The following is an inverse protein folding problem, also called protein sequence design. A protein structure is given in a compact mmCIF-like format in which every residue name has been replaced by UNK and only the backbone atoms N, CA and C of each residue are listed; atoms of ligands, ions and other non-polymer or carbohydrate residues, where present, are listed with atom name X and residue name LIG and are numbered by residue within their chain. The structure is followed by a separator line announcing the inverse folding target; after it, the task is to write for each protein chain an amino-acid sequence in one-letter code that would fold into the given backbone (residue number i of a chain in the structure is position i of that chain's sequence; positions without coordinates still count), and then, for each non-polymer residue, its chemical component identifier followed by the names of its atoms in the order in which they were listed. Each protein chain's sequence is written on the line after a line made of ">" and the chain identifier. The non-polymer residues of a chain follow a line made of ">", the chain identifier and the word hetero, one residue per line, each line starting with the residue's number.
data_IF_714878362821
#
_entry.id   IF_714878362821
#
_cell.length_a   1.000
_cell.length_b   1.000
_cell.length_c   1.000
_cell.angle_alpha   90.00
_cell.angle_beta   90.00
_cell.angle_gamma   90.00
#
_symmetry.space_group_name_H-M   'P 1'
#
loop_
_entity.id
_entity.type
_entity.pdbx_description
1 polymer ?
#
# COMPACT_ATOMS: atom_id res chain seq x y z
N UNK A 1 -8.14 -45.23 65.59
CA UNK A 1 -8.57 -43.68 65.09
C UNK A 1 -7.54 -43.01 64.89
N UNK A 2 -8.29 -42.29 63.84
CA UNK A 2 -7.33 -41.13 63.06
C UNK A 2 -6.49 -40.59 63.69
N UNK A 3 -5.29 -40.00 63.66
CA UNK A 3 -4.54 -39.43 64.34
C UNK A 3 -4.24 -37.90 63.94
N UNK A 4 -4.18 -36.80 64.76
CA UNK A 4 -3.86 -35.43 64.44
C UNK A 4 -3.10 -35.17 63.46
N UNK A 5 -2.30 -35.93 63.41
CA UNK A 5 -1.41 -35.73 62.10
C UNK A 5 -1.53 -36.19 60.72
N UNK A 6 -2.13 -37.37 60.51
CA UNK A 6 -2.74 -37.79 59.17
C UNK A 6 -3.99 -36.40 58.95
N UNK A 7 -4.73 -36.22 59.87
CA UNK A 7 -5.99 -34.96 59.43
C UNK A 7 -4.89 -33.72 59.05
N UNK A 8 -4.08 -33.37 59.81
CA UNK A 8 -3.51 -32.23 59.33
C UNK A 8 -2.73 -32.03 57.88
N UNK A 9 -2.22 -33.50 57.94
CA UNK A 9 -1.40 -33.80 56.43
C UNK A 9 -2.35 -34.02 55.06
N UNK A 10 -3.29 -34.35 55.54
CA UNK A 10 -4.60 -34.62 54.51
C UNK A 10 -4.68 -33.15 54.33
N UNK A 11 -5.67 -32.60 55.33
CA UNK A 11 -5.44 -30.84 54.62
C UNK A 11 -4.83 -30.39 54.03
N UNK A 12 -2.99 -30.08 54.23
CA UNK A 12 -2.01 -29.73 54.00
C UNK A 12 -1.98 -30.03 52.07
N UNK A 13 -2.27 -30.99 52.07
CA UNK A 13 -2.20 -31.91 50.46
C UNK A 13 -3.62 -31.45 49.73
N UNK A 14 -4.51 -31.13 50.45
CA UNK A 14 -5.61 -31.07 49.73
C UNK A 14 -5.33 -29.13 49.34
N UNK A 15 -5.19 -28.32 50.29
CA UNK A 15 -4.63 -27.39 50.27
C UNK A 15 -3.53 -26.14 49.24
N UNK A 16 -2.71 -27.61 48.88
CA UNK A 16 -1.75 -27.37 48.03
C UNK A 16 -2.28 -27.94 46.99
N UNK A 17 -2.87 -28.77 46.23
CA UNK A 17 -3.76 -28.77 45.57
C UNK A 17 -4.85 -27.93 44.97
N UNK A 18 -5.71 -27.19 45.71
CA UNK A 18 -6.21 -25.87 45.38
C UNK A 18 -5.82 -25.04 44.77
N UNK A 19 -4.42 -24.71 45.34
CA UNK A 19 -3.35 -23.33 45.57
C UNK A 19 -2.76 -23.52 43.72
N UNK A 20 -2.61 -25.18 43.36
CA UNK A 20 -1.72 -25.32 42.52
C UNK A 20 -2.84 -24.78 41.17
N UNK A 21 -4.16 -25.44 41.73
CA UNK A 21 -5.30 -25.63 40.48
C UNK A 21 -5.60 -24.43 39.96
N UNK A 22 -5.48 -22.98 41.07
CA UNK A 22 -6.13 -22.10 41.36
C UNK A 22 -4.96 -21.22 40.24
N UNK A 23 -3.85 -21.49 40.83
CA UNK A 23 -2.33 -20.73 40.28
C UNK A 23 -2.34 -21.04 38.54
N UNK A 24 -2.76 -22.49 37.98
CA UNK A 24 -2.74 -23.06 36.87
C UNK A 24 -4.57 -22.41 35.81
N UNK A 25 -5.17 -22.52 36.81
CA UNK A 25 -6.21 -21.37 35.67
C UNK A 25 -5.97 -19.99 35.92
N UNK A 26 -5.37 -19.51 36.38
CA UNK A 26 -4.98 -17.35 36.28
C UNK A 26 -3.91 -17.77 35.34
N UNK A 27 -2.64 -18.45 35.65
CA UNK A 27 -1.75 -18.55 33.66
C UNK A 27 -2.65 -18.99 32.98
N UNK A 28 -3.48 -19.73 32.90
CA UNK A 28 -4.51 -20.43 31.69
C UNK A 28 -5.05 -18.96 31.12
N UNK A 29 -6.14 -18.53 31.98
CA UNK A 29 -6.09 -16.89 31.55
C UNK A 29 -5.94 -16.00 30.80
N UNK A 30 -4.62 -15.79 32.11
CA UNK A 30 -3.72 -14.48 31.29
C UNK A 30 -2.96 -15.30 29.72
N UNK A 31 -2.45 -16.20 29.91
CA UNK A 31 -1.83 -16.99 28.46
C UNK A 31 -2.95 -16.63 27.55
N UNK A 32 -4.14 -16.82 27.57
CA UNK A 32 -5.19 -17.19 26.67
C UNK A 32 -5.50 -15.30 26.55
N UNK A 33 -5.26 -14.22 27.02
CA UNK A 33 -5.86 -12.98 27.07
C UNK A 33 -4.70 -12.40 25.89
N UNK A 34 -3.37 -12.81 26.57
CA UNK A 34 -2.27 -12.33 25.34
C UNK A 34 -2.37 -12.89 24.44
N UNK A 35 -2.53 -13.85 24.54
CA UNK A 35 -2.61 -14.83 23.05
C UNK A 35 -3.83 -14.39 21.69
N UNK A 36 -5.31 -14.07 22.34
CA UNK A 36 -6.20 -13.23 21.95
C UNK A 36 -5.74 -11.51 21.53
N UNK A 37 -4.88 -10.63 22.09
CA UNK A 37 -4.29 -9.54 21.76
C UNK A 37 -3.42 -9.58 20.74
N UNK A 38 -2.87 -10.63 20.74
CA UNK A 38 -1.92 -10.90 19.99
C UNK A 38 -2.32 -11.48 18.43
N UNK A 39 -3.63 -12.18 18.53
CA UNK A 39 -4.35 -12.60 17.00
C UNK A 39 -5.30 -11.30 16.87
N UNK A 40 -5.69 -9.95 17.66
CA UNK A 40 -6.57 -9.26 17.18
C UNK A 40 -5.78 -8.53 16.47
N UNK A 41 -4.51 -8.09 16.71
CA UNK A 41 -3.15 -6.99 16.55
C UNK A 41 -2.78 -7.57 14.67
N UNK A 42 -2.28 -8.69 14.53
CA UNK A 42 -2.40 -9.39 13.42
C UNK A 42 -3.47 -9.75 12.55
N UNK A 43 -4.88 -9.96 12.62
CA UNK A 43 -6.07 -9.69 12.29
C UNK A 43 -6.01 -8.12 11.87
N UNK A 44 -6.02 -6.86 12.07
CA UNK A 44 -6.08 -6.10 11.86
C UNK A 44 -4.93 -5.51 10.46
N UNK A 45 -3.42 -6.05 10.83
CA UNK A 45 -2.52 -5.98 10.08
C UNK A 45 -2.65 -6.56 8.92
N UNK A 46 -3.26 -7.58 8.69
CA UNK A 46 -3.97 -8.86 7.76
C UNK A 46 -5.03 -7.90 6.61
N UNK A 47 -5.82 -7.13 7.39
CA UNK A 47 -6.60 -6.20 6.68
C UNK A 47 -6.49 -4.65 6.23
N UNK A 48 -5.88 -4.23 6.94
CA UNK A 48 -4.80 -3.40 6.27
C UNK A 48 -4.14 -3.64 5.14
N UNK A 49 -3.17 -4.59 5.01
CA UNK A 49 -2.32 -5.00 3.96
C UNK A 49 -2.97 -5.25 3.02
N UNK A 50 -4.27 -6.29 3.27
CA UNK A 50 -4.88 -6.98 1.95
C UNK A 50 -5.93 -5.68 1.40
N UNK A 51 -6.13 -4.62 1.75
CA UNK A 51 -6.75 -3.25 1.27
C UNK A 51 -5.80 -3.00 0.59
N UNK A 52 -4.69 -2.59 0.86
CA UNK A 52 -3.42 -1.53 0.62
C UNK A 52 -2.85 -2.84 -0.98
N UNK A 53 -2.42 -3.94 -0.78
CA UNK A 53 -2.36 -4.98 -1.88
C UNK A 53 -3.11 -5.26 -2.73
N UNK A 54 -4.64 -5.14 -2.99
CA UNK A 54 -6.26 -5.41 -3.89
C UNK A 54 -6.02 -3.79 -4.29
N UNK A 55 -5.79 -2.53 -3.96
CA UNK A 55 -6.11 -1.56 -4.23
C UNK A 55 -4.43 -1.03 -5.73
N UNK A 56 -4.18 -1.66 -4.66
CA UNK A 56 -2.09 -1.54 -5.74
C UNK A 56 -2.01 -2.65 -6.91
N UNK A 57 -2.81 -3.36 -6.81
CA UNK A 57 -2.56 -4.59 -7.73
C UNK A 57 -3.76 -4.20 -8.92
N UNK A 58 -4.69 -3.33 -8.49
CA UNK A 58 -6.00 -2.88 -9.36
C UNK A 58 -5.13 -1.45 -10.07
N UNK A 59 -4.06 -0.88 -9.67
CA UNK A 59 -3.15 0.18 -10.48
C UNK A 59 -3.45 -0.04 -11.92
N UNK A 60 -3.52 1.35 -12.62
CA UNK A 60 -3.39 1.08 -13.77
C UNK A 60 -2.68 2.91 -14.48
N UNK A 61 -1.46 2.80 -15.36
CA UNK A 61 -1.05 4.09 -15.71
C UNK A 61 -1.98 4.42 -16.55
N UNK A 62 -2.06 5.75 -15.73
CA UNK A 62 -2.97 6.70 -15.87
C UNK A 62 -2.23 8.01 -16.33
N UNK A 63 -2.25 8.95 -17.20
CA UNK A 63 -1.47 9.99 -17.64
C UNK A 63 -2.56 11.03 -17.85
N UNK A 64 -1.79 12.52 -17.12
CA UNK A 64 -2.98 13.46 -16.94
C UNK A 64 -2.21 14.57 -17.37
N UNK A 65 -3.34 16.08 -17.80
CA UNK A 65 -2.61 17.33 -17.81
C UNK A 65 -2.69 17.81 -16.84
N UNK A 66 -1.51 18.74 -16.27
CA UNK A 66 -0.91 19.37 -15.00
C UNK A 66 -1.99 20.48 -15.07
N UNK A 67 -3.14 20.36 -14.60
CA UNK A 67 -4.02 21.77 -14.30
C UNK A 67 -3.16 22.99 -13.57
N UNK A 68 -2.41 23.11 -12.85
CA UNK A 68 -2.21 23.93 -11.62
C UNK A 68 -1.03 24.58 -12.09
N UNK A 69 -0.28 24.84 -13.73
CA UNK A 69 0.34 26.02 -14.26
C UNK A 69 -0.21 27.48 -14.26
N UNK A 70 0.00 28.45 -13.56
CA UNK A 70 -0.15 29.26 -14.47
C UNK A 70 -0.95 29.54 -15.83
N UNK A 71 -1.13 30.78 -16.04
CA UNK A 71 -2.44 31.23 -17.13
C UNK A 71 -1.76 31.33 -18.38
N UNK A 72 -0.15 31.78 -18.22
CA UNK A 72 0.73 32.00 -19.53
C UNK A 72 1.60 30.44 -19.79
N UNK A 73 1.96 29.90 -18.54
CA UNK A 73 2.51 28.08 -19.03
C UNK A 73 1.09 27.16 -19.33
N UNK A 74 -0.24 27.46 -18.67
CA UNK A 74 -1.30 26.72 -19.84
C UNK A 74 -1.09 26.18 -21.12
N UNK A 75 -1.03 27.02 -22.25
CA UNK A 75 -0.88 26.57 -23.30
C UNK A 75 0.51 25.88 -23.93
N UNK A 76 1.27 26.44 -23.23
CA UNK A 76 2.62 24.99 -23.30
C UNK A 76 2.35 23.37 -22.27
N UNK A 77 1.52 23.86 -21.15
CA UNK A 77 1.27 22.61 -20.19
C UNK A 77 0.22 21.54 -20.90
N UNK A 78 -0.46 22.14 -21.88
CA UNK A 78 -2.24 21.24 -22.49
C UNK A 78 -1.77 20.25 -23.20
N UNK A 79 -0.25 19.95 -23.20
CA UNK A 79 0.53 18.98 -24.20
C UNK A 79 1.98 18.02 -23.19
N UNK A 80 1.72 18.76 -21.84
CA UNK A 80 2.91 17.59 -20.98
C UNK A 80 1.98 17.20 -20.02
N UNK A 81 1.74 15.80 -19.87
CA UNK A 81 1.42 15.14 -19.57
C UNK A 81 2.21 14.20 -18.08
N UNK A 82 1.43 14.52 -17.09
CA UNK A 82 2.09 13.30 -15.99
C UNK A 82 1.82 11.95 -15.81
N UNK A 83 2.61 11.17 -15.17
CA UNK A 83 1.62 10.02 -14.69
C UNK A 83 0.59 10.23 -13.31
N UNK A 84 -0.34 9.83 -13.10
CA UNK A 84 -1.10 9.79 -11.61
C UNK A 84 -0.48 8.35 -10.68
N UNK A 85 0.66 8.60 -10.58
CA UNK A 85 1.42 8.01 -9.26
C UNK A 85 2.57 8.52 -8.74
N UNK A 86 2.64 8.72 -7.66
CA UNK A 86 3.28 9.33 -6.58
C UNK A 86 3.36 8.22 -5.57
N UNK A 87 5.02 7.65 -5.52
CA UNK A 87 5.46 7.27 -4.55
C UNK A 87 6.30 7.98 -3.40
N UNK A 88 6.17 8.25 -2.28
CA UNK A 88 6.59 8.69 -1.31
C UNK A 88 7.45 7.46 -0.23
N UNK A 89 8.75 7.64 0.50
CA UNK A 89 8.68 6.42 1.90
C UNK A 89 7.43 6.44 2.57
N UNK A 90 6.58 7.36 3.09
CA UNK A 90 5.22 7.54 3.80
C UNK A 90 4.21 7.23 3.07
N UNK A 91 3.85 7.30 1.93
CA UNK A 91 2.62 7.87 1.39
C UNK A 91 2.70 7.31 -0.23
N UNK A 92 1.75 6.73 -0.58
CA UNK A 92 1.63 6.39 -1.93
C UNK A 92 -0.15 6.65 -2.62
N UNK A 93 0.26 7.71 -3.44
CA UNK A 93 -0.58 7.75 -4.06
C UNK A 93 -1.05 7.31 -5.70
N UNK A 94 -1.66 7.27 -6.21
CA UNK A 94 -2.62 6.76 -7.47
C UNK A 94 -3.45 6.19 -7.81
N UNK A 95 -3.81 6.04 -9.18
CA UNK A 95 -5.27 5.64 -9.37
C UNK A 95 -5.43 4.19 -9.69
N UNK A 96 -6.75 3.83 -9.09
CA UNK A 96 -7.15 2.08 -9.09
C UNK A 96 -8.26 2.04 -9.35
N UNK A 97 -8.55 0.97 -10.42
CA UNK A 97 -9.83 0.68 -10.09
C UNK A 97 -10.50 -0.73 -9.48
N UNK A 98 -9.68 -0.53 -8.39
CA UNK A 98 -10.21 -1.50 -7.44
C UNK A 98 -11.76 -1.32 -6.81
N UNK A 99 -12.19 -1.82 -6.00
CA UNK A 99 -13.59 -1.28 -5.72
C UNK A 99 -13.26 -0.28 -4.67
N UNK A 100 -14.44 0.69 -4.49
CA UNK A 100 -13.78 1.81 -3.44
C UNK A 100 -14.55 1.11 -2.34
N UNK A 101 -13.89 1.73 -1.14
CA UNK A 101 -14.60 0.61 0.38
C UNK A 101 -16.49 1.03 -0.02
N UNK A 102 -16.46 2.65 -0.14
CA UNK A 102 -17.78 2.56 -0.34
C UNK A 102 -18.61 2.51 -1.76
N UNK A 103 -19.85 1.77 -1.64
CA UNK A 103 -20.41 1.18 -3.35
C UNK A 103 -20.83 2.51 -4.03
N UNK A 104 -20.35 4.00 -3.61
CA UNK A 104 -21.08 5.04 -4.55
C UNK A 104 -20.16 5.90 -5.22
N UNK A 105 -19.00 5.31 -5.53
CA UNK A 105 -18.00 5.98 -6.39
C UNK A 105 -17.85 5.64 -7.59
N UNK A 106 -16.93 5.69 -8.81
CA UNK A 106 -16.71 5.73 -9.74
C UNK A 106 -15.66 4.48 -9.61
N UNK A 107 -15.83 3.74 -10.58
CA UNK A 107 -15.19 2.41 -10.81
C UNK A 107 -13.35 2.53 -10.77
N UNK A 108 -13.01 3.73 -11.49
CA UNK A 108 -11.51 4.45 -11.45
C UNK A 108 -11.69 5.39 -10.33
N UNK A 109 -10.65 5.36 -9.34
CA UNK A 109 -10.40 6.78 -8.38
C UNK A 109 -9.60 6.57 -8.37
N UNK A 110 -9.09 7.99 -7.54
CA UNK A 110 -7.58 8.04 -6.89
C UNK A 110 -7.72 7.78 -5.16
N UNK A 111 -6.73 7.45 -5.33
CA UNK A 111 -6.18 7.00 -3.50
C UNK A 111 -5.01 7.17 -3.11
N UNK A 112 -4.96 7.30 -1.99
CA UNK A 112 -3.72 8.06 -1.09
C UNK A 112 -4.10 7.51 0.29
N UNK A 113 -2.60 6.64 0.58
CA UNK A 113 -2.43 6.12 1.72
C UNK A 113 -1.28 6.30 2.61
N UNK A 114 -1.64 7.14 3.34
CA UNK A 114 -0.49 7.90 4.35
C UNK A 114 -0.86 7.83 5.86
N UNK A 115 0.28 8.05 7.19
CA UNK A 115 -0.29 8.03 8.21
C UNK A 115 -0.51 9.89 8.31
N UNK A 116 -1.60 9.99 9.36
CA UNK A 116 -1.77 11.80 9.65
C UNK A 116 -2.89 11.34 10.66
N UNK A 117 -3.49 12.75 10.77
CA UNK A 117 -4.79 12.85 11.29
C UNK A 117 -5.85 13.01 10.18
N UNK A 118 -6.96 12.54 11.05
CA UNK A 118 -8.18 12.48 9.64
C UNK A 118 -8.89 13.30 9.79
N UNK A 119 -9.38 14.39 8.36
CA UNK A 119 -9.65 15.58 8.72
C UNK A 119 -10.82 15.73 9.23
N UNK A 120 -12.34 15.39 9.50
CA UNK A 120 -13.09 14.74 10.40
C UNK A 120 -12.95 15.55 12.20
N UNK A 121 -12.29 14.08 11.92
CA UNK A 121 -12.14 13.24 13.55
C UNK A 121 -11.29 13.51 14.03
N UNK A 122 -10.45 14.31 13.67
CA UNK A 122 -8.74 14.50 14.08
C UNK A 122 -8.32 13.08 14.87
N UNK A 123 -8.49 12.10 14.56
CA UNK A 123 -7.72 11.02 14.73
C UNK A 123 -6.48 10.76 14.08
N UNK A 124 -5.53 10.27 15.26
CA UNK A 124 -4.21 10.10 14.33
C UNK A 124 -4.08 8.43 13.53
N UNK A 125 -3.38 7.91 12.60
CA UNK A 125 -3.41 6.76 12.45
C UNK A 125 -2.95 6.62 10.87
N UNK A 126 -3.44 5.52 10.23
CA UNK A 126 -3.56 5.18 8.90
C UNK A 126 -4.71 5.86 8.78
N UNK A 127 -4.38 6.80 7.03
CA UNK A 127 -5.56 6.98 6.49
C UNK A 127 -5.38 6.46 4.66
N UNK A 128 -6.49 6.26 4.62
CA UNK A 128 -6.81 6.36 3.42
C UNK A 128 -7.87 7.33 2.75
N UNK A 129 -7.64 8.02 1.64
CA UNK A 129 -8.27 9.16 0.86
C UNK A 129 -8.42 8.47 0.06
N UNK A 130 -9.76 8.69 -0.60
CA UNK A 130 -10.60 8.15 -1.75
C UNK A 130 -11.15 9.21 -2.66
N UNK A 131 -10.99 9.38 -3.98
CA UNK A 131 -11.40 10.38 -4.81
C UNK A 131 -11.73 9.91 -5.40
N UNK A 132 -13.18 10.54 -5.82
CA UNK A 132 -13.81 10.31 -7.43
C UNK A 132 -13.40 11.87 -8.56
N UNK A 133 -12.56 10.74 -9.44
CA UNK A 133 -12.18 11.29 -10.73
C UNK A 133 -12.97 11.84 -11.94
N UNK A 134 -14.66 11.17 -11.63
CA UNK A 134 -15.29 10.95 -13.27
C UNK A 134 -15.34 12.57 -13.62
N UNK A 135 -15.18 13.53 -13.01
CA UNK A 135 -15.53 15.02 -13.38
C UNK A 135 -13.80 15.48 -14.13
N UNK A 136 -13.24 14.69 -14.13
CA UNK A 136 -11.72 14.84 -15.15
C UNK A 136 -10.78 15.29 -14.18
N UNK A 137 -10.84 15.77 -12.47
CA UNK A 137 -9.87 16.18 -11.66
C UNK A 137 -9.29 15.35 -11.04
N UNK A 138 -8.34 14.23 -11.86
CA UNK A 138 -7.42 13.36 -11.45
C UNK A 138 -6.60 14.02 -11.30
N UNK A 139 -5.59 13.59 -10.13
CA UNK A 139 -4.41 14.19 -9.39
C UNK A 139 -4.02 15.54 -9.14
N UNK A 140 -5.62 16.26 -9.18
CA UNK A 140 -5.13 17.65 -9.01
C UNK A 140 -4.79 17.89 -7.38
N UNK A 141 -5.11 19.19 -7.06
CA UNK A 141 -4.81 19.14 -5.56
C UNK A 141 -6.06 18.98 -4.91
N UNK A 142 -5.64 17.81 -3.62
CA UNK A 142 -6.83 17.65 -2.55
C UNK A 142 -7.42 18.35 -2.27
N UNK A 143 -8.75 18.50 -1.91
CA UNK A 143 -9.24 19.53 -1.34
C UNK A 143 -10.11 18.43 -0.17
N UNK A 144 -9.82 18.89 1.19
CA UNK A 144 -10.11 17.68 2.44
C UNK A 144 -11.78 17.62 2.78
N UNK A 145 -12.61 18.70 2.56
CA UNK A 145 -13.93 18.98 2.47
C UNK A 145 -14.55 18.84 1.29
N UNK A 146 -14.18 18.43 -0.21
CA UNK A 146 -14.50 18.36 -1.35
C UNK A 146 -15.66 17.12 -1.42
N UNK A 147 -16.99 17.16 -2.19
CA UNK A 147 -17.83 16.12 -2.01
C UNK A 147 -17.09 15.04 -2.76
N UNK A 148 -16.20 14.99 -3.49
CA UNK A 148 -15.51 14.03 -4.39
C UNK A 148 -14.26 13.20 -3.62
N UNK A 149 -14.04 13.65 -2.04
CA UNK A 149 -13.03 13.40 -1.35
C UNK A 149 -13.31 12.63 -0.05
N UNK A 150 -13.19 11.34 0.23
CA UNK A 150 -13.32 10.76 1.04
C UNK A 150 -12.24 10.20 1.99
N UNK A 151 -12.67 10.39 3.20
CA UNK A 151 -11.31 9.81 3.86
C UNK A 151 -11.78 8.41 5.18
N UNK A 152 -10.85 7.53 4.83
CA UNK A 152 -11.40 6.48 6.28
C UNK A 152 -9.54 6.48 7.16
N UNK A 153 -10.19 5.97 8.24
CA UNK A 153 -9.38 5.65 9.55
C UNK A 153 -9.09 3.98 9.41
N UNK A 154 -8.25 3.86 8.70
CA UNK A 154 -8.07 2.52 8.33
C UNK A 154 -7.63 1.54 10.03
N UNK A 155 -6.60 2.24 10.58
CA UNK A 155 -6.38 2.10 11.90
C UNK A 155 -5.59 3.16 12.57
N UNK A 156 -6.07 3.39 14.03
CA UNK A 156 -5.64 4.08 15.11
C UNK A 156 -4.06 4.23 15.58
N UNK A 157 -3.83 2.50 15.28
CA UNK A 157 -2.48 2.03 15.71
C UNK A 157 -1.25 2.18 15.31
N UNK A 158 -1.63 2.24 13.97
CA UNK A 158 -0.16 2.04 12.70
C UNK A 158 0.65 3.64 12.89
N UNK A 159 1.63 2.94 13.60
CA UNK A 159 3.10 4.09 13.84
C UNK A 159 4.03 4.47 12.77
N UNK A 160 3.90 2.99 12.13
CA UNK A 160 4.88 3.01 10.96
C UNK A 160 4.79 2.47 9.66
N UNK A 161 4.76 3.16 8.74
CA UNK A 161 4.34 3.18 7.13
C UNK A 161 5.09 3.25 6.41
N UNK A 162 5.89 2.39 5.43
CA UNK A 162 7.51 2.33 4.63
C UNK A 162 6.94 1.76 3.61
N UNK A 163 7.23 2.62 2.31
CA UNK A 163 7.16 2.39 0.64
C UNK A 163 8.43 2.17 -0.14
N UNK A 164 8.71 1.07 -0.57
CA UNK A 164 10.04 0.97 -1.27
C UNK A 164 9.51 0.13 -3.19
N UNK A 165 9.99 1.03 -3.83
CA UNK A 165 9.37 1.13 -5.15
C UNK A 165 10.41 0.10 -6.37
N UNK A 166 10.29 -1.16 -6.67
CA UNK A 166 11.24 -1.74 -7.95
C UNK A 166 11.48 -0.91 -9.47
N UNK A 167 11.43 -0.24 -9.82
CA UNK A 167 12.05 0.12 -11.26
C UNK A 167 12.84 -0.66 -11.82
N UNK A 168 12.50 -0.97 -12.93
CA UNK A 168 12.80 -1.34 -13.84
C UNK A 168 13.22 -0.98 -15.16
N UNK A 169 14.19 -1.21 -16.11
CA UNK A 169 14.76 -0.56 -17.11
C UNK A 169 15.21 -1.43 -17.93
N UNK A 170 14.85 -1.47 -19.38
CA UNK A 170 15.44 -1.91 -20.57
C UNK A 170 17.17 -1.59 -20.66
N UNK A 171 18.19 -2.47 -20.76
CA UNK A 171 19.19 -2.43 -20.85
C UNK A 171 19.55 -2.29 -22.72
N UNK A 172 20.15 -1.16 -22.91
CA UNK A 172 20.98 -0.99 -24.11
C UNK A 172 21.32 -2.14 -25.31
N UNK A 173 20.86 -1.78 -26.61
CA UNK A 173 21.47 -3.31 -27.17
C UNK A 173 22.87 -3.77 -26.94
N UNK A 174 23.30 -2.30 -26.72
CA UNK A 174 25.01 -2.45 -26.80
C UNK A 174 25.59 -2.75 -25.75
N UNK A 175 24.93 -2.76 -24.41
CA UNK A 175 24.96 -3.45 -23.10
C UNK A 175 24.85 -4.62 -22.98
N UNK A 176 24.24 -5.47 -23.84
CA UNK A 176 23.72 -7.01 -24.30
C UNK A 176 25.09 -7.76 -24.41
N UNK A 177 25.51 -8.21 -24.16
CA UNK A 177 26.51 -9.25 -23.88
C UNK A 177 26.19 -10.42 -25.59
N UNK A 178 26.70 -10.36 -26.46
CA UNK A 178 26.06 -11.56 -27.17
C UNK A 178 25.72 -13.15 -26.51
N UNK A 179 25.53 -13.22 -25.76
CA UNK A 179 25.14 -14.56 -24.96
C UNK A 179 23.84 -14.31 -25.03
N UNK A 180 23.15 -15.43 -26.08
CA UNK A 180 21.57 -15.18 -26.17
C UNK A 180 20.51 -15.48 -24.56
N UNK A 181 21.63 -15.34 -23.31
CA UNK A 181 21.22 -15.83 -22.57
C UNK A 181 21.35 -14.71 -21.23
N UNK A 182 21.81 -13.21 -21.98
CA UNK A 182 22.16 -11.67 -20.84
C UNK A 182 20.45 -11.35 -20.78
N UNK A 183 20.38 -10.59 -19.57
CA UNK A 183 19.25 -10.44 -18.71
C UNK A 183 18.66 -8.82 -19.57
N UNK A 184 17.86 -9.13 -20.71
CA UNK A 184 17.46 -7.58 -21.15
C UNK A 184 16.86 -6.60 -20.64
N UNK A 185 17.12 -6.63 -19.54
CA UNK A 185 15.97 -5.60 -18.55
C UNK A 185 17.35 -5.86 -16.97
N UNK A 186 17.27 -3.94 -15.71
CA UNK A 186 18.23 -4.19 -15.02
C UNK A 186 16.80 -3.16 -13.88
N UNK A 187 16.88 -4.08 -12.70
CA UNK A 187 16.07 -2.76 -11.83
C UNK A 187 17.00 -3.01 -10.71
N UNK A 188 16.31 -1.65 -9.74
CA UNK A 188 16.55 -0.97 -8.71
C UNK A 188 15.59 -1.17 -7.25
N UNK A 189 15.99 -1.04 -6.54
CA UNK A 189 14.68 -0.56 -5.35
C UNK A 189 15.04 0.26 -5.21
N UNK A 190 14.14 1.48 -5.12
CA UNK A 190 14.09 3.39 -4.87
C UNK A 190 13.27 3.73 -3.79
N UNK A 191 13.16 4.42 -2.49
CA UNK A 191 12.52 4.72 -1.61
C UNK A 191 11.22 6.24 -1.97
N UNK A 192 11.59 6.58 -3.69
CA UNK A 192 10.51 7.52 -4.49
C UNK A 192 10.29 7.41 -5.67
N UNK A 193 9.41 7.59 -6.22
CA UNK A 193 8.95 7.35 -7.23
C UNK A 193 8.01 9.12 -7.41
N UNK A 194 8.35 9.79 -8.45
CA UNK A 194 7.77 10.89 -8.75
C UNK A 194 8.31 10.45 -10.78
N UNK A 195 7.07 11.07 -11.00
CA UNK A 195 7.34 10.88 -12.79
C UNK A 195 7.66 12.69 -13.62
N UNK A 196 8.66 12.67 -13.92
CA UNK A 196 8.64 13.77 -14.78
C UNK A 196 7.66 14.27 -15.91
N UNK A 197 6.97 15.59 -15.56
CA UNK A 197 6.08 15.97 -17.07
C UNK A 197 6.72 15.73 -18.26
N UNK A 198 5.91 15.25 -19.19
CA UNK A 198 6.80 14.66 -20.82
C UNK A 198 5.51 14.99 -21.81
N UNK A 199 5.91 15.54 -23.00
CA UNK A 199 5.19 16.16 -24.29
C UNK A 199 5.26 14.76 -25.12
N UNK A 200 3.54 14.80 -25.64
CA UNK A 200 3.00 13.69 -26.34
C UNK A 200 3.78 13.91 -27.69
N UNK A 201 4.10 14.73 -28.19
CA UNK A 201 4.17 15.19 -29.66
C UNK A 201 5.49 15.71 -29.78
N UNK A 202 6.50 14.89 -28.84
CA UNK A 202 8.08 15.68 -29.22
C UNK A 202 8.10 14.70 -30.65
N UNK A 203 9.21 15.21 -31.33
CA UNK A 203 9.80 14.15 -32.56
C UNK A 203 10.35 13.47 -31.79
N UNK A 204 10.61 12.28 -32.60
CA UNK A 204 11.66 11.28 -32.22
C UNK A 204 12.92 12.08 -31.78
N UNK A 205 13.67 11.44 -31.27
CA UNK A 205 14.99 12.37 -30.92
C UNK A 205 15.71 11.62 -32.17
N UNK A 206 16.58 12.51 -32.78
CA UNK A 206 17.48 12.19 -33.86
C UNK A 206 18.62 11.00 -33.17
N UNK A 207 19.29 11.38 -32.11
CA UNK A 207 20.05 10.16 -31.06
C UNK A 207 19.07 8.74 -30.89
N UNK A 208 19.95 7.91 -31.55
CA UNK A 208 19.21 6.52 -31.23
C UNK A 208 19.33 6.02 -29.51
N UNK A 209 19.74 6.64 -29.10
CA UNK A 209 20.01 6.33 -27.64
C UNK A 209 18.91 6.81 -26.95
N UNK A 210 18.59 7.93 -26.78
CA UNK A 210 17.49 8.93 -26.55
C UNK A 210 15.99 8.55 -26.99
N UNK A 211 16.40 8.18 -28.42
CA UNK A 211 14.77 7.45 -28.92
C UNK A 211 14.46 6.27 -27.80
N UNK A 212 15.75 5.56 -27.91
CA UNK A 212 15.32 4.04 -27.09
C UNK A 212 14.98 4.21 -25.83
N UNK A 213 15.53 4.96 -24.98
CA UNK A 213 15.03 5.72 -23.73
C UNK A 213 13.89 6.00 -23.87
N UNK A 214 13.11 6.61 -24.63
CA UNK A 214 11.68 6.97 -24.50
C UNK A 214 10.68 6.16 -25.10
N UNK A 215 11.46 5.11 -25.93
CA UNK A 215 10.14 3.82 -25.93
C UNK A 215 10.28 2.93 -25.49
N UNK A 216 11.19 2.68 -24.80
CA UNK A 216 11.01 1.53 -23.60
C UNK A 216 11.05 2.32 -22.03
N UNK A 217 10.55 3.73 -22.14
CA UNK A 217 10.34 4.43 -20.53
C UNK A 217 9.53 3.59 -20.07
N UNK A 218 9.73 2.68 -18.45
CA UNK A 218 8.73 1.79 -17.95
C UNK A 218 7.82 2.73 -17.04
N UNK A 219 6.61 2.91 -17.22
CA UNK A 219 6.29 4.23 -16.77
C UNK A 219 5.45 3.96 -15.13
N UNK A 220 5.27 2.83 -14.89
CA UNK A 220 4.93 2.59 -13.71
C UNK A 220 6.20 1.61 -13.08
N UNK A 221 6.69 1.57 -11.94
CA UNK A 221 7.12 0.71 -10.51
C UNK A 221 6.52 -0.90 -10.60
N UNK A 222 7.69 -1.76 -10.86
CA UNK A 222 7.02 -3.41 -11.22
C UNK A 222 6.58 -4.17 -9.66
N UNK A 223 7.04 -3.46 -8.44
CA UNK A 223 6.73 -3.77 -7.46
C UNK A 223 6.82 -3.06 -6.41
N UNK A 224 5.86 -2.87 -5.72
CA UNK A 224 6.13 -2.02 -4.36
C UNK A 224 6.57 -2.89 -2.96
N UNK A 225 7.41 -2.86 -2.17
CA UNK A 225 7.75 -3.41 -0.99
C UNK A 225 7.14 -2.93 0.14
N UNK A 226 6.33 -3.01 0.92
CA UNK A 226 5.07 -2.22 2.07
C UNK A 226 5.62 -2.86 3.51
N UNK A 227 6.26 -1.95 4.38
CA UNK A 227 6.56 -2.16 5.87
C UNK A 227 5.42 -1.43 6.26
N UNK A 228 4.55 -2.27 7.40
CA UNK A 228 4.22 -1.79 8.41
C UNK A 228 4.00 -2.33 9.89
N UNK A 229 4.17 -0.85 10.69
CA UNK A 229 4.38 -0.96 12.12
C UNK A 229 3.01 -0.97 13.13
N UNK A 230 2.66 -1.60 13.91
CA UNK A 230 1.32 -1.42 14.46
C UNK A 230 2.01 -1.33 16.47
N UNK A 231 1.21 -0.61 16.98
CA UNK A 231 1.01 -0.97 18.68
C UNK A 231 0.41 -1.65 19.01
N UNK A 232 0.37 -2.46 19.80
CA UNK A 232 -1.24 -3.03 20.39
C UNK A 232 -1.86 -2.37 21.09
N UNK A 233 -3.05 -1.99 21.05
CA UNK A 233 -3.90 -1.14 22.01
C UNK A 233 -3.91 -1.56 23.37
N UNK A 234 -3.45 -0.51 24.48
CA UNK A 234 -3.35 0.11 25.44
C UNK A 234 -4.66 0.01 26.42
N UNK A 235 -4.50 -1.06 27.07
CA UNK A 235 -5.96 -1.14 28.21
C UNK A 235 -6.33 0.00 29.18
N UNK A 236 -7.19 0.14 29.02
CA UNK A 236 -7.82 1.38 30.28
C UNK A 236 -7.28 0.76 31.25
N UNK A 237 -7.16 -0.57 31.68
CA UNK A 237 -6.76 -1.25 33.48
C UNK A 237 -4.97 -1.18 33.34
N UNK A 238 -4.48 -0.50 32.40
CA UNK A 238 -2.90 -0.66 32.49
C UNK A 238 -2.40 0.80 32.19
N UNK A 239 -2.85 1.82 32.59
CA UNK A 239 -2.37 3.26 32.23
C UNK A 239 -0.69 3.35 33.31
N UNK A 240 -1.11 2.78 34.19
CA UNK A 240 0.08 2.85 35.14
C UNK A 240 1.39 1.98 35.07
N UNK A 241 1.38 1.30 33.71
CA UNK A 241 2.51 1.07 33.28
C UNK A 241 3.40 1.85 32.51
N UNK A 242 4.71 2.28 32.72
CA UNK A 242 5.30 3.44 31.58
C UNK A 242 6.21 2.61 30.32
N UNK A 243 5.31 1.42 30.36
CA UNK A 243 6.09 0.43 29.28
C UNK A 243 5.47 0.66 27.92
N UNK A 244 5.99 1.79 27.34
CA UNK A 244 6.32 1.80 25.81
C UNK A 244 5.84 0.75 25.64
N UNK A 245 4.23 0.57 24.37
CA UNK A 245 4.14 -0.50 23.69
C UNK A 245 4.71 -1.06 22.80
N UNK A 246 5.17 -2.17 22.66
CA UNK A 246 6.00 -3.23 21.71
C UNK A 246 5.61 -2.90 20.30
N UNK A 247 6.64 -2.31 19.39
CA UNK A 247 6.03 -2.16 18.13
C UNK A 247 6.36 -3.48 17.54
N UNK A 248 4.65 -3.84 17.09
CA UNK A 248 4.98 -4.88 16.32
C UNK A 248 4.97 -5.06 14.64
N UNK A 249 5.75 -5.28 13.65
CA UNK A 249 6.25 -5.41 12.74
C UNK A 249 5.25 -6.25 11.68
N UNK A 250 4.66 -6.09 10.67
CA UNK A 250 4.41 -7.00 9.20
C UNK A 250 6.04 -7.46 9.15
N UNK A 251 5.74 -8.82 8.25
CA UNK A 251 7.10 -9.03 7.50
C UNK A 251 6.57 -8.09 6.20
N UNK A 252 7.65 -7.55 5.63
CA UNK A 252 7.85 -6.85 4.11
C UNK A 252 7.07 -7.61 3.24
N UNK A 253 5.83 -7.09 2.65
CA UNK A 253 5.15 -7.54 1.58
C UNK A 253 5.42 -6.87 -0.04
N UNK A 254 5.83 -7.52 -0.57
CA UNK A 254 6.11 -7.40 -1.98
C UNK A 254 5.14 -7.44 -3.06
N UNK A 255 4.35 -6.71 -3.26
CA UNK A 255 3.05 -6.64 -4.66
C UNK A 255 3.68 -6.13 -5.73
N UNK A 256 3.36 -7.07 -6.81
CA UNK A 256 3.84 -6.82 -8.20
C UNK A 256 2.75 -6.38 -8.52
N UNK A 257 3.14 -5.17 -9.66
CA UNK A 257 2.22 -3.76 -10.15
C UNK A 257 2.29 -4.09 -11.48
N UNK A 258 1.38 -4.06 -12.06
CA UNK A 258 1.41 -4.62 -13.95
C UNK A 258 2.09 -5.71 -14.30
N UNK A 259 1.62 -6.71 -13.84
CA UNK A 259 2.30 -8.39 -13.96
C UNK A 259 1.89 -8.70 -15.68
N UNK A 260 2.45 -7.97 -16.04
CA UNK A 260 2.08 -8.97 -17.88
C UNK A 260 0.61 -8.85 -18.38
N UNK A 261 -0.24 -7.96 -17.88
CA UNK A 261 -1.52 -7.75 -18.90
C UNK A 261 -1.42 -7.16 -19.82
N UNK A 262 -0.64 -8.17 -20.87
CA UNK A 262 -0.62 -7.90 -22.45
C UNK A 262 -2.12 -7.97 -22.56
N UNK A 263 -2.88 -6.74 -22.93
CA UNK A 263 -4.36 -6.30 -23.77
C UNK A 263 -3.98 -6.94 -24.99
N UNK A 264 -4.36 -8.27 -25.37
CA UNK A 264 -4.42 -8.19 -26.69
C UNK A 264 -4.86 -7.13 -27.70
N UNK A 265 -4.04 -7.01 -28.24
CA UNK A 265 -4.51 -5.19 -29.41
C UNK A 265 -5.21 -6.29 -30.49
N UNK A 266 -6.45 -5.90 -30.93
CA UNK A 266 -7.57 -6.22 -31.59
C UNK A 266 -6.70 -6.69 -33.12
N UNK A 267 -6.68 -7.68 -33.43
CA UNK A 267 -6.25 -8.07 -34.90
C UNK A 267 -6.91 -6.70 -35.77
N UNK A 268 -5.66 -6.25 -36.22
CA UNK A 268 -6.16 -5.40 -37.56
C UNK A 268 -7.06 -6.01 -38.39
N UNK A 269 -8.46 -6.13 -38.68
CA UNK A 269 -8.85 -6.59 -39.53
C UNK A 269 -8.87 -6.37 -40.80
N UNK A 270 -8.12 -6.47 -41.76
CA UNK A 270 -7.32 -6.41 -43.14
C UNK A 270 -8.79 -5.66 -44.06
N UNK A 271 -8.60 -4.57 -44.18
CA UNK A 271 -9.95 -3.64 -44.86
C UNK A 271 -9.90 -4.83 -45.96
N UNK A 272 -10.95 -5.57 -46.26
CA UNK A 272 -11.67 -6.69 -47.33
C UNK A 272 -11.25 -5.51 -48.37
N UNK A 273 -9.90 -5.27 -49.41
CA UNK A 273 -10.16 -4.74 -50.71
C UNK A 273 -11.32 -5.30 -51.29
N UNK A 274 -12.04 -4.52 -51.74
CA UNK A 274 -13.71 -4.79 -52.34
C UNK A 274 -13.28 -3.84 -53.35
N UNK A 275 -12.85 -4.56 -54.44
CA UNK A 275 -12.29 -4.90 -55.92
C UNK A 275 -12.11 -5.78 -56.90
N UNK A 276 -13.52 -6.55 -56.60
CA UNK A 276 -14.12 -6.92 -58.02
C UNK A 276 -15.56 -7.51 -58.07
#
# INVERSE_FOLDING_TARGET
>A
GFTLLELILSLAIVGIIIALGLGGIRLGISARDVGERKVDTYQRLRIITEQLTQKLQSTYPVFVIQKDVSSAAQKLASSKRIMAFEGESNSLRFVTFASPITTQGSQAHEVKFYLGKHPKTEKSGLILMEKDISKGDVFSRIVPNAETTRYYLLAENVTELKFRYYEMKKLLPQELQDASNSPTHKGKWVNRVVMDPFLINQKVPTNPILAFEKNNKISLPRAVEITLGITPKANEENEDTEEKPELIFSPPIVVLINSGMEIAVPEKKEEDNEKA
#
